data_IF_842112221743
#
_entry.id   IF_842112221743
#
_cell.length_a   1.000
_cell.length_b   1.000
_cell.length_c   1.000
_cell.angle_alpha   90.00
_cell.angle_beta   90.00
_cell.angle_gamma   90.00
#
_symmetry.space_group_name_H-M   'P 1'
#
loop_
_entity.id
_entity.type
_entity.pdbx_description
1 polymer ?
#
# COMPACT_ATOMS: atom_id res chain seq x y z
N UNK A 1 16.96 -4.32 -15.90
CA UNK A 1 17.11 -4.94 -17.00
C UNK A 1 18.18 -6.11 -17.20
N UNK A 2 19.79 -5.85 -15.84
CA UNK A 2 20.12 -7.02 -16.37
C UNK A 2 19.71 -8.51 -16.36
N UNK A 3 18.67 -8.55 -15.37
CA UNK A 3 18.48 -9.83 -15.18
C UNK A 3 17.21 -10.51 -16.17
N UNK A 4 16.65 -9.32 -16.25
CA UNK A 4 15.56 -9.85 -17.88
C UNK A 4 16.16 -10.74 -18.60
N UNK A 5 17.59 -9.40 -18.76
CA UNK A 5 18.02 -9.95 -20.15
C UNK A 5 19.04 -11.27 -20.16
N UNK A 6 19.38 -11.91 -19.22
CA UNK A 6 19.64 -13.18 -18.85
C UNK A 6 19.12 -14.22 -19.02
N UNK A 7 17.49 -14.45 -18.83
CA UNK A 7 16.49 -15.21 -18.46
C UNK A 7 15.86 -14.99 -20.57
N UNK A 8 16.04 -13.96 -20.94
CA UNK A 8 16.08 -14.16 -22.66
C UNK A 8 16.77 -14.64 -23.02
N UNK A 9 18.17 -14.72 -22.94
CA UNK A 9 19.51 -15.13 -23.44
C UNK A 9 19.43 -16.91 -22.70
N UNK A 10 18.81 -17.02 -22.19
CA UNK A 10 18.50 -18.23 -21.34
C UNK A 10 17.32 -19.20 -22.36
N UNK A 11 16.59 -18.07 -23.70
CA UNK A 11 15.88 -18.52 -24.15
C UNK A 11 14.44 -18.58 -23.73
N UNK A 12 14.04 -17.75 -22.62
CA UNK A 12 12.94 -17.05 -21.97
C UNK A 12 11.94 -16.33 -23.06
N UNK A 13 10.82 -16.17 -23.61
CA UNK A 13 10.28 -15.02 -24.41
C UNK A 13 8.92 -14.65 -23.26
N UNK A 14 9.22 -13.12 -23.07
CA UNK A 14 8.72 -12.47 -22.79
C UNK A 14 7.72 -11.51 -23.77
N UNK A 15 6.25 -11.96 -23.38
CA UNK A 15 5.39 -11.25 -23.89
C UNK A 15 4.46 -10.16 -22.81
N UNK A 16 5.06 -8.65 -23.50
CA UNK A 16 4.83 -7.86 -22.64
C UNK A 16 3.33 -7.55 -23.16
N UNK A 17 2.60 -6.32 -22.34
CA UNK A 17 1.06 -5.46 -22.51
C UNK A 17 -0.03 -6.76 -23.00
N UNK A 18 0.38 -8.07 -22.34
CA UNK A 18 -0.94 -8.84 -22.52
C UNK A 18 -1.44 -9.73 -21.38
N UNK A 19 -2.65 -9.58 -21.39
CA UNK A 19 -3.79 -9.75 -20.02
C UNK A 19 -4.05 -10.90 -20.68
N UNK A 20 -3.99 -12.14 -19.73
CA UNK A 20 -4.81 -12.96 -19.89
C UNK A 20 -6.47 -13.42 -19.77
N UNK A 21 -7.03 -14.16 -20.29
CA UNK A 21 -8.59 -14.26 -20.63
C UNK A 21 -9.26 -12.41 -20.63
N UNK A 22 -8.42 -11.42 -21.26
CA UNK A 22 -8.28 -10.46 -22.37
C UNK A 22 -8.28 -10.73 -23.65
N UNK A 23 -7.17 -10.56 -23.65
CA UNK A 23 -5.98 -10.61 -25.15
C UNK A 23 -5.62 -12.02 -25.56
N UNK A 24 -5.24 -12.64 -24.66
CA UNK A 24 -5.28 -14.39 -24.66
C UNK A 24 -5.88 -14.92 -23.90
N UNK A 25 -6.70 -15.85 -24.63
CA UNK A 25 -7.93 -16.84 -23.93
C UNK A 25 -7.12 -17.82 -22.92
N UNK A 26 -7.43 -18.15 -21.69
CA UNK A 26 -7.02 -19.07 -20.99
C UNK A 26 -6.60 -20.86 -21.27
N UNK A 27 -8.00 -20.89 -22.02
CA UNK A 27 -8.46 -22.45 -22.46
C UNK A 27 -7.20 -22.46 -24.00
N UNK A 28 -6.59 -21.34 -24.56
CA UNK A 28 -5.43 -21.30 -25.36
C UNK A 28 -4.44 -22.08 -25.11
N UNK A 29 -3.90 -21.32 -23.49
CA UNK A 29 -2.87 -21.76 -23.08
C UNK A 29 -2.80 -23.20 -22.30
N UNK A 30 -4.03 -23.12 -21.61
CA UNK A 30 -4.45 -24.74 -21.58
C UNK A 30 -3.93 -25.89 -22.46
N UNK A 31 -4.36 -25.83 -23.73
CA UNK A 31 -4.46 -26.42 -24.55
C UNK A 31 -3.46 -26.51 -25.23
N UNK A 32 -2.69 -25.23 -25.13
CA UNK A 32 -0.90 -25.35 -26.62
C UNK A 32 0.29 -25.60 -25.60
N UNK A 33 0.04 -25.65 -24.35
CA UNK A 33 1.18 -25.74 -23.19
C UNK A 33 0.78 -26.86 -21.91
N UNK A 34 2.38 -27.90 -21.74
CA UNK A 34 1.98 -29.07 -20.90
C UNK A 34 1.80 -28.16 -19.23
N UNK A 35 1.98 -27.20 -19.25
CA UNK A 35 2.08 -26.54 -17.47
C UNK A 35 1.87 -25.14 -17.86
N UNK A 36 1.10 -24.49 -16.41
CA UNK A 36 1.44 -23.45 -16.40
C UNK A 36 1.39 -23.06 -15.04
N UNK A 37 2.12 -22.10 -14.78
CA UNK A 37 2.64 -21.21 -13.65
C UNK A 37 2.11 -20.32 -13.37
N UNK A 38 1.02 -20.03 -11.92
CA UNK A 38 0.83 -18.67 -11.73
C UNK A 38 1.10 -17.70 -11.28
N UNK A 39 1.74 -16.64 -12.03
CA UNK A 39 3.08 -15.75 -11.30
C UNK A 39 1.92 -13.96 -10.79
N UNK A 40 0.77 -14.39 -11.11
CA UNK A 40 0.36 -12.96 -11.10
C UNK A 40 0.17 -12.11 -9.72
N UNK A 41 0.32 -12.48 -9.02
CA UNK A 41 0.52 -11.28 -7.45
C UNK A 41 -0.62 -11.35 -6.93
N UNK A 42 -0.66 -10.29 -6.28
CA UNK A 42 -2.02 -9.67 -5.21
C UNK A 42 -1.90 -8.32 -5.93
N UNK A 43 -3.28 -8.28 -6.39
CA UNK A 43 -3.42 -6.51 -7.09
C UNK A 43 -5.06 -5.91 -6.79
N UNK A 44 -5.39 -6.89 -5.71
CA UNK A 44 -6.92 -6.43 -4.66
C UNK A 44 -6.19 -5.45 -3.82
N UNK A 45 -5.87 -3.84 -3.74
CA UNK A 45 -5.55 -3.12 -2.52
C UNK A 45 -6.46 -3.33 -1.55
N UNK A 46 -5.79 -3.10 -0.27
CA UNK A 46 -7.04 -2.46 0.93
C UNK A 46 -7.31 -1.29 0.86
N UNK A 47 -8.54 -1.23 1.25
CA UNK A 47 -9.44 0.06 1.17
C UNK A 47 -10.25 0.44 2.34
N UNK A 48 -9.71 1.63 2.99
CA UNK A 48 -11.04 1.92 3.92
C UNK A 48 -12.25 2.73 3.72
N UNK A 49 -13.42 2.28 3.79
CA UNK A 49 -14.36 2.48 3.48
C UNK A 49 -15.36 3.76 4.48
N UNK A 50 -14.47 4.53 4.62
CA UNK A 50 -15.47 5.46 5.79
C UNK A 50 -15.66 6.68 4.91
N UNK A 51 -16.48 7.50 5.67
CA UNK A 51 -17.16 8.81 5.49
C UNK A 51 -15.90 9.51 5.30
N UNK A 52 -16.31 10.09 3.46
CA UNK A 52 -14.98 11.17 3.02
C UNK A 52 -14.45 10.52 2.20
N UNK A 53 -14.52 9.27 1.89
CA UNK A 53 -13.67 8.36 1.09
C UNK A 53 -13.24 8.78 -0.31
N UNK A 54 -14.27 8.86 -1.12
CA UNK A 54 -14.00 9.30 -2.07
C UNK A 54 -13.95 11.11 -2.47
N UNK A 55 -13.35 12.16 -1.59
CA UNK A 55 -12.67 12.85 -2.13
C UNK A 55 -11.60 13.31 -2.72
N UNK A 56 -11.52 13.83 -3.64
CA UNK A 56 -10.63 13.82 -4.20
C UNK A 56 -9.23 14.07 -3.29
N UNK A 57 -7.85 13.63 -3.86
CA UNK A 57 -6.79 13.76 -3.33
C UNK A 57 -6.84 12.42 -2.26
N UNK A 58 -7.59 11.60 -2.32
CA UNK A 58 -7.53 10.78 -1.95
C UNK A 58 -6.91 9.31 -2.74
N UNK A 59 -5.68 8.68 -2.82
CA UNK A 59 -5.52 7.61 -3.92
C UNK A 59 -4.94 6.44 -3.14
N UNK A 60 -4.91 5.25 -3.78
CA UNK A 60 -3.94 4.03 -3.62
C UNK A 60 -2.65 4.48 -3.79
N UNK A 61 -1.94 3.42 -2.72
CA UNK A 61 0.01 3.94 -3.09
C UNK A 61 0.17 3.54 -3.97
N UNK A 62 -0.44 2.71 -5.11
CA UNK A 62 0.14 1.93 -6.13
C UNK A 62 -0.50 3.14 -7.54
N UNK A 63 -1.62 4.35 -7.07
CA UNK A 63 -1.23 4.98 -8.14
C UNK A 63 -0.64 6.37 -8.30
N UNK A 64 -0.19 6.07 -7.11
CA UNK A 64 1.15 7.10 -7.05
C UNK A 64 2.88 6.50 -7.57
N UNK A 65 2.80 6.05 -6.58
CA UNK A 65 4.40 5.02 -6.83
C UNK A 65 5.00 4.94 -8.16
N UNK A 66 4.36 4.15 -9.01
CA UNK A 66 4.48 3.74 -10.48
C UNK A 66 4.94 4.98 -11.45
N UNK A 67 4.33 6.36 -11.25
CA UNK A 67 3.62 7.59 -11.57
C UNK A 67 5.02 7.91 -11.39
N UNK A 68 6.40 7.84 -9.91
CA UNK A 68 7.62 8.21 -9.77
C UNK A 68 8.73 7.05 -10.34
N UNK A 69 8.28 5.87 -10.60
CA UNK A 69 9.08 4.91 -11.52
C UNK A 69 9.32 5.20 -13.02
N UNK A 70 7.87 5.69 -13.54
CA UNK A 70 7.75 6.29 -14.70
C UNK A 70 8.65 7.45 -15.47
N UNK A 71 8.75 8.46 -14.42
CA UNK A 71 9.12 9.86 -14.27
C UNK A 71 11.07 9.85 -14.31
N UNK A 72 11.63 8.40 -13.05
CA UNK A 72 12.71 7.94 -13.41
C UNK A 72 12.64 7.55 -14.48
N UNK A 73 12.67 6.78 -15.20
CA UNK A 73 12.95 6.13 -16.58
C UNK A 73 12.80 7.26 -17.95
N UNK A 74 12.13 8.39 -17.59
CA UNK A 74 11.94 9.43 -17.93
C UNK A 74 10.72 9.92 -19.05
N UNK A 75 9.48 9.11 -18.50
CA UNK A 75 8.31 9.16 -18.95
C UNK A 75 7.49 10.75 -18.76
N UNK A 76 6.75 11.11 -19.40
CA UNK A 76 5.87 12.23 -18.86
C UNK A 76 4.61 11.61 -18.50
N UNK A 77 4.23 12.06 -16.95
CA UNK A 77 2.72 11.68 -16.85
C UNK A 77 1.78 13.18 -16.79
N UNK A 78 1.12 12.77 -17.80
CA UNK A 78 -0.04 13.89 -18.01
C UNK A 78 -1.11 14.70 -17.06
N UNK A 79 -0.64 15.93 -17.08
CA UNK A 79 -1.36 16.55 -15.93
C UNK A 79 -2.56 16.41 -15.36
N UNK A 80 -3.27 15.76 -16.17
CA UNK A 80 -4.70 15.50 -15.38
C UNK A 80 -4.51 13.54 -14.75
N UNK A 81 -3.96 13.08 -14.40
CA UNK A 81 -3.85 12.10 -13.54
C UNK A 81 -2.80 11.87 -12.70
N UNK A 82 -2.13 12.93 -12.92
CA UNK A 82 -0.78 13.02 -11.94
C UNK A 82 -0.91 13.45 -10.19
N UNK A 83 -0.32 12.66 -9.68
CA UNK A 83 -0.57 12.66 -8.42
C UNK A 83 0.96 13.02 -8.15
N UNK A 84 1.11 13.94 -7.17
CA UNK A 84 2.39 15.28 -6.51
C UNK A 84 2.24 15.13 -5.70
N UNK A 85 3.19 14.96 -4.66
CA UNK A 85 3.52 15.69 -3.35
C UNK A 85 3.75 17.13 -2.87
N UNK A 86 4.81 17.80 -4.20
CA UNK A 86 5.19 18.87 -4.39
C UNK A 86 4.28 20.01 -3.40
N UNK A 87 4.46 20.36 -1.90
CA UNK A 87 3.93 21.61 -1.46
C UNK A 87 2.97 20.90 -0.45
N UNK A 88 2.29 19.61 -0.45
CA UNK A 88 1.42 19.29 -0.05
C UNK A 88 1.83 18.77 1.73
N UNK A 89 0.39 18.75 2.05
CA UNK A 89 0.77 18.19 3.26
C UNK A 89 -0.29 16.71 3.17
N UNK A 90 0.67 15.91 3.13
CA UNK A 90 0.70 14.42 2.88
C UNK A 90 0.11 13.38 4.13
N UNK A 91 -0.60 12.44 4.00
CA UNK A 91 -0.74 11.71 4.65
C UNK A 91 -0.66 10.05 4.43
N UNK A 92 0.66 8.95 4.72
CA UNK A 92 0.64 8.01 4.60
C UNK A 92 -0.02 6.94 5.25
N UNK A 93 -1.15 6.28 5.15
CA UNK A 93 -1.90 5.34 6.10
C UNK A 93 -1.04 3.48 5.87
N UNK A 94 -0.34 2.99 6.52
CA UNK A 94 0.54 1.97 6.62
C UNK A 94 1.50 2.06 6.67
N UNK A 95 1.93 1.41 7.46
CA UNK A 95 4.15 1.61 8.25
C UNK A 95 5.04 0.17 7.39
N UNK A 96 4.20 -0.58 6.46
CA UNK A 96 4.82 -1.65 5.67
C UNK A 96 6.28 -0.54 4.00
N UNK A 97 6.60 -1.91 3.77
CA UNK A 97 7.74 -1.54 2.77
C UNK A 97 6.71 -0.16 2.08
N UNK A 98 5.85 -0.30 1.27
CA UNK A 98 4.51 0.48 0.45
C UNK A 98 4.39 2.16 1.02
N UNK A 99 4.17 1.99 2.37
CA UNK A 99 4.45 3.32 3.29
C UNK A 99 5.49 3.70 3.06
N UNK A 100 7.22 2.90 3.67
CA UNK A 100 8.62 3.71 3.27
C UNK A 100 8.54 3.89 2.11
N UNK A 101 7.86 3.10 0.53
CA UNK A 101 8.23 4.38 -0.64
C UNK A 101 7.40 5.32 -0.72
N UNK A 102 6.15 5.43 -0.10
CA UNK A 102 5.18 6.57 -0.40
C UNK A 102 6.07 7.88 0.59
N UNK A 103 6.71 7.22 1.59
CA UNK A 103 7.10 8.52 2.43
C UNK A 103 8.84 8.90 1.66
N UNK A 104 9.92 8.21 1.11
CA UNK A 104 10.67 8.42 0.44
C UNK A 104 10.21 9.44 -0.89
N UNK A 105 9.14 9.13 -1.42
CA UNK A 105 9.16 9.92 -2.62
C UNK A 105 8.58 11.20 -2.29
N UNK A 106 7.46 10.79 -1.48
CA UNK A 106 6.75 12.60 -1.21
C UNK A 106 8.31 13.78 -0.64
N UNK A 107 8.88 12.44 0.24
CA UNK A 107 10.17 13.65 0.72
C UNK A 107 10.92 14.17 -0.60
N UNK A 108 11.36 13.46 -1.72
CA UNK A 108 11.80 13.65 -2.87
C UNK A 108 10.93 14.52 -3.67
N UNK A 109 10.01 14.76 -3.78
CA UNK A 109 8.92 15.63 -4.46
C UNK A 109 8.86 17.05 -3.79
N UNK A 110 9.06 17.18 -2.90
CA UNK A 110 9.42 18.39 -1.47
C UNK A 110 7.66 18.44 -0.99
N UNK A 111 7.40 17.73 -0.49
CA UNK A 111 5.90 17.59 0.10
C UNK A 111 6.55 18.74 1.29
N UNK A 112 5.22 19.44 2.02
CA UNK A 112 5.18 20.39 2.61
C UNK A 112 5.55 19.97 4.12
N UNK A 113 4.37 19.08 4.46
CA UNK A 113 4.54 18.38 5.38
C UNK A 113 4.08 16.92 5.57
N UNK A 114 4.54 15.60 5.81
CA UNK A 114 4.23 14.07 6.05
C UNK A 114 4.10 13.32 7.72
N UNK A 115 2.68 13.14 7.59
CA UNK A 115 2.29 12.19 8.09
C UNK A 115 2.16 10.53 8.09
N UNK A 116 2.41 9.70 8.74
CA UNK A 116 2.38 8.27 8.53
C UNK A 116 1.80 7.70 9.67
N UNK A 117 0.67 6.98 9.48
CA UNK A 117 -0.03 6.23 10.16
C UNK A 117 -0.10 5.21 10.13
N UNK A 118 -0.10 4.23 11.60
CA UNK A 118 -0.14 2.75 11.88
C UNK A 118 -0.87 2.33 12.37
N UNK A 119 -1.50 1.77 12.18
CA UNK A 119 -3.10 1.09 13.39
C UNK A 119 -2.29 -0.40 14.18
N UNK A 120 -1.28 -1.03 13.82
CA UNK A 120 -0.68 -1.65 14.76
C UNK A 120 0.03 -0.57 15.48
N UNK A 121 0.21 -0.67 17.01
CA UNK A 121 1.07 -0.49 18.05
C UNK A 121 2.54 -0.59 17.79
N UNK A 122 3.24 0.16 18.18
CA UNK A 122 5.01 0.61 17.48
C UNK A 122 5.61 -0.97 17.70
N UNK A 123 5.91 -2.08 16.73
CA UNK A 123 7.04 -2.75 17.43
C UNK A 123 7.79 -2.60 18.33
N UNK A 124 8.30 -3.77 19.05
CA UNK A 124 9.54 -3.86 20.11
C UNK A 124 10.71 -3.64 19.19
N UNK A 125 12.07 -3.46 19.91
CA UNK A 125 13.48 -3.40 18.81
C UNK A 125 13.87 -4.36 19.21
N UNK A 126 13.72 -5.45 19.61
CA UNK A 126 14.28 -6.66 19.75
C UNK A 126 12.97 -7.79 19.55
N UNK A 127 13.37 -8.72 19.33
CA UNK A 127 12.80 -9.79 18.88
C UNK A 127 11.66 -10.36 20.40
N UNK A 128 10.92 -10.73 20.21
CA UNK A 128 10.59 -11.45 21.47
C UNK A 128 10.60 -13.15 20.96
N UNK A 129 10.81 -13.62 22.46
CA UNK A 129 10.72 -15.01 22.87
C UNK A 129 9.41 -15.88 21.78
N UNK A 130 8.32 -15.07 22.07
CA UNK A 130 6.91 -15.24 20.97
C UNK A 130 7.19 -15.32 19.65
N UNK A 131 8.05 -14.96 19.02
CA UNK A 131 8.06 -14.95 17.70
C UNK A 131 9.56 -15.15 16.97
N UNK A 132 9.73 -16.43 17.36
CA UNK A 132 11.40 -17.32 17.11
C UNK A 132 11.85 -17.19 15.66
N UNK A 133 13.03 -17.31 15.37
CA UNK A 133 12.97 -17.69 13.81
C UNK A 133 12.79 -19.25 14.34
N UNK A 134 12.29 -19.80 12.84
CA UNK A 134 12.30 -19.50 11.38
C UNK A 134 10.74 -17.71 10.73
N UNK A 135 10.29 -17.73 11.74
CA UNK A 135 9.24 -16.75 11.68
C UNK A 135 9.40 -15.37 10.97
N UNK A 136 8.94 -14.43 10.63
CA UNK A 136 8.86 -12.94 10.12
C UNK A 136 9.53 -12.24 11.43
N UNK A 137 10.75 -11.68 11.70
CA UNK A 137 10.52 -10.63 12.81
C UNK A 137 9.56 -9.44 13.03
N UNK A 138 8.86 -9.72 14.27
CA UNK A 138 8.52 -8.41 14.47
C UNK A 138 9.06 -7.44 15.28
N UNK A 139 9.67 -6.53 14.08
CA UNK A 139 10.57 -5.74 15.09
C UNK A 139 10.33 -4.31 14.57
N UNK A 140 10.81 -3.03 15.49
CA UNK A 140 10.66 -1.81 15.04
C UNK A 140 11.75 -1.47 13.52
N UNK A 141 10.98 -1.38 12.36
CA UNK A 141 12.26 -1.12 11.76
C UNK A 141 12.23 0.07 11.09
N UNK A 142 13.50 0.90 10.60
CA UNK A 142 13.65 2.12 10.24
C UNK A 142 14.49 1.82 8.84
N UNK A 143 13.62 2.58 7.99
CA UNK A 143 14.36 2.40 6.41
C UNK A 143 14.87 3.60 5.77
N UNK A 144 15.95 3.28 4.98
CA UNK A 144 16.12 5.02 4.73
C UNK A 144 15.47 6.11 4.56
N UNK A 145 14.27 6.33 4.28
CA UNK A 145 13.24 6.99 3.88
C UNK A 145 12.96 7.22 5.30
N UNK A 146 13.06 6.63 6.32
CA UNK A 146 12.23 7.36 7.36
C UNK A 146 13.33 8.20 8.08
N UNK A 147 15.09 7.47 7.81
CA UNK A 147 16.22 8.22 8.35
C UNK A 147 15.97 9.52 7.33
N UNK A 148 15.51 9.85 6.04
CA UNK A 148 15.43 11.09 5.39
C UNK A 148 14.82 11.75 6.15
N UNK A 149 13.51 11.34 6.96
CA UNK A 149 12.84 12.35 7.13
C UNK A 149 13.43 12.68 8.31
N UNK A 150 13.24 14.32 8.69
CA UNK A 150 13.95 15.34 9.43
C UNK A 150 13.54 14.93 10.94
N UNK A 151 12.51 14.41 11.40
CA UNK A 151 11.78 14.10 12.56
C UNK A 151 10.48 13.21 12.44
N UNK A 152 10.63 12.89 14.00
CA UNK A 152 9.38 11.69 13.86
C UNK A 152 8.19 12.10 13.24
N UNK A 153 7.73 10.95 11.96
CA UNK A 153 6.50 11.51 11.34
C UNK A 153 5.44 10.17 11.92
N UNK A 154 5.79 9.04 12.00
CA UNK A 154 4.94 7.96 12.66
C UNK A 154 4.07 8.50 13.85
N UNK A 155 2.84 7.58 13.71
CA UNK A 155 2.11 7.73 14.57
C UNK A 155 1.63 6.21 14.53
N UNK A 156 1.88 5.60 15.64
CA UNK A 156 1.40 4.04 16.09
C UNK A 156 -0.20 3.89 16.87
N UNK A 157 -0.76 3.03 16.58
CA UNK A 157 -2.05 2.94 17.40
C UNK A 157 -3.07 3.52 17.21
N UNK A 158 -3.21 4.48 15.90
CA UNK A 158 -4.01 5.05 15.12
C UNK A 158 -4.76 4.85 14.07
N UNK A 159 -6.43 5.24 14.00
CA UNK A 159 -7.19 4.63 13.88
C UNK A 159 -7.80 5.45 13.26
N UNK A 160 -7.42 5.95 11.72
CA UNK A 160 -8.63 6.93 10.37
C UNK A 160 -10.47 6.90 10.67
N UNK A 161 -10.68 7.57 11.27
CA UNK A 161 -12.40 7.70 11.14
C UNK A 161 -13.22 8.45 10.31
N UNK A 162 -12.58 9.56 9.81
CA UNK A 162 -13.26 10.04 8.62
C UNK A 162 -12.57 11.07 7.63
N UNK A 163 -12.45 11.40 6.75
CA UNK A 163 -11.99 12.49 5.67
C UNK A 163 -13.14 13.99 5.80
N UNK A 164 -12.85 14.60 5.59
CA UNK A 164 -13.63 16.06 5.59
C UNK A 164 -13.03 16.94 4.49
N UNK A 165 -13.73 17.79 3.82
CA UNK A 165 -13.20 18.10 2.60
C UNK A 165 -14.26 19.72 2.21
N UNK A 166 -13.33 20.47 1.19
CA UNK A 166 -14.18 21.40 0.73
C UNK A 166 -14.31 21.71 -0.83
N UNK A 167 -15.32 21.57 -1.58
CA UNK A 167 -15.34 21.63 -3.06
C UNK A 167 -14.91 20.30 -4.04
N UNK A 168 -15.54 19.21 -2.82
CA UNK A 168 -14.98 18.01 -3.07
C UNK A 168 -13.11 17.32 -3.12
N UNK A 169 -12.46 18.19 -2.77
CA UNK A 169 -11.61 17.59 -2.33
C UNK A 169 -11.10 17.53 -0.60
N UNK A 170 -10.27 16.53 -0.91
CA UNK A 170 -9.75 16.44 1.01
C UNK A 170 -9.09 18.22 1.52
N UNK A 171 -9.69 18.05 2.79
CA UNK A 171 -8.52 19.10 3.35
C UNK A 171 -7.90 18.89 4.90
N UNK A 172 -9.07 17.67 5.70
CA UNK A 172 -8.27 17.23 6.83
C UNK A 172 -8.33 15.54 6.90
N UNK A 173 -7.95 14.96 7.41
CA UNK A 173 -8.06 13.57 8.29
C UNK A 173 -8.59 13.54 9.75
N UNK A 174 -9.18 13.00 10.27
CA UNK A 174 -10.02 12.67 11.68
C UNK A 174 -9.26 11.43 12.21
N UNK A 175 -8.88 11.28 13.31
CA UNK A 175 -8.37 10.38 14.04
C UNK A 175 -8.56 10.06 15.10
N UNK A 176 -8.13 8.85 15.96
CA UNK A 176 -8.36 8.21 17.15
C UNK A 176 -6.78 7.48 17.77
N UNK A 177 -6.70 7.70 18.57
CA UNK A 177 -5.80 6.44 19.50
C UNK A 177 -6.17 5.14 19.46
N UNK A 178 -5.91 4.19 19.31
CA UNK A 178 -6.84 2.65 19.68
C UNK A 178 -5.57 1.67 20.06
N UNK A 179 -6.20 1.21 21.04
CA UNK A 179 -5.34 -0.31 21.67
C UNK A 179 -6.48 -1.18 21.21
N UNK A 180 -4.98 -2.31 21.07
CA UNK A 180 -5.99 -3.82 21.03
C UNK A 180 -6.45 -4.29 22.20
N UNK A 181 -7.31 -4.62 22.30
CA UNK A 181 -8.07 -5.84 23.58
C UNK A 181 -7.25 -6.84 23.39
N UNK A 182 -7.80 -8.25 24.90
CA UNK A 182 -7.93 -9.50 24.48
C UNK A 182 -8.30 -10.25 23.35
N UNK A 183 -7.50 -10.57 22.80
CA UNK A 183 -8.16 -12.13 21.47
C UNK A 183 -9.46 -12.39 21.98
N UNK A 184 -10.35 -12.69 21.51
CA UNK A 184 -11.90 -13.35 21.59
C UNK A 184 -11.58 -14.63 21.10
N UNK A 185 -11.91 -15.16 22.08
CA UNK A 185 -12.03 -16.83 22.74
C UNK A 185 -12.35 -17.37 21.75
N UNK A 186 -13.03 -17.09 20.75
CA UNK A 186 -14.27 -17.58 19.82
C UNK A 186 -13.54 -17.83 18.51
N UNK A 187 -13.20 -16.22 18.50
CA UNK A 187 -12.92 -16.06 16.98
C UNK A 187 -11.29 -15.78 16.71
N UNK A 188 -10.41 -15.10 17.80
CA UNK A 188 -8.97 -15.87 17.97
C UNK A 188 -8.82 -13.35 17.16
N UNK A 189 -9.40 -12.98 17.38
CA UNK A 189 -10.25 -11.98 16.80
C UNK A 189 -9.94 -10.83 17.83
N UNK A 190 -8.43 -9.49 17.87
CA UNK A 190 -8.21 -8.85 18.74
C UNK A 190 -9.33 -7.58 18.85
N UNK A 191 -10.29 -7.23 19.42
CA UNK A 191 -10.76 -6.06 19.19
C UNK A 191 -10.04 -4.70 19.53
N UNK A 192 -10.65 -3.60 18.55
CA UNK A 192 -10.26 -2.11 18.16
C UNK A 192 -10.66 -1.50 19.18
N UNK A 193 -9.68 -0.74 20.19
CA UNK A 193 -10.46 -0.10 21.44
C UNK A 193 -10.12 1.32 21.22
N UNK A 194 -10.57 2.37 20.83
CA UNK A 194 -10.27 3.89 20.80
C UNK A 194 -10.39 4.39 22.53
N UNK A 195 -9.09 5.05 22.06
CA UNK A 195 -8.94 5.73 23.84
C UNK A 195 -10.08 6.80 23.74
N UNK A 196 -10.82 7.03 24.67
CA UNK A 196 -11.72 8.03 24.90
C UNK A 196 -10.43 9.29 25.12
N UNK A 197 -11.08 10.92 24.54
CA UNK A 197 -10.36 11.84 24.24
C UNK A 197 -9.09 12.04 23.72
N UNK A 198 -8.96 11.17 22.92
CA UNK A 198 -7.61 10.65 22.20
C UNK A 198 -7.95 11.53 20.56
N UNK A 199 -9.32 11.93 20.16
CA UNK A 199 -9.47 11.94 19.11
C UNK A 199 -8.68 13.53 18.63
N UNK A 200 -8.40 13.60 17.16
CA UNK A 200 -7.41 14.61 16.73
C UNK A 200 -7.98 15.08 15.12
N UNK A 201 -7.56 16.08 15.02
CA UNK A 201 -7.82 16.32 13.21
C UNK A 201 -5.97 16.82 12.67
N UNK A 202 -6.06 16.55 11.66
CA UNK A 202 -4.68 17.19 10.66
C UNK A 202 -4.72 17.23 9.71
N UNK A 203 -4.75 18.43 9.17
CA UNK A 203 -4.58 19.31 7.93
C UNK A 203 -3.74 18.24 6.33
N UNK A 204 -4.35 18.10 5.62
CA UNK A 204 -4.24 17.19 4.38
C UNK A 204 -4.59 17.23 3.16
N UNK A 205 -4.04 17.43 2.34
CA UNK A 205 -3.90 17.59 1.23
C UNK A 205 -3.78 16.59 -0.23
N UNK A 206 -3.52 15.54 0.48
CA UNK A 206 -2.76 14.67 -0.24
C UNK A 206 -3.11 13.40 0.78
N UNK A 207 -3.75 11.71 0.39
CA UNK A 207 -3.67 10.47 1.01
C UNK A 207 -3.49 9.70 0.21
N UNK A 208 -2.58 8.66 0.96
CA UNK A 208 -1.98 7.42 0.15
C UNK A 208 -1.80 6.39 0.88
N UNK A 209 -3.31 5.56 0.61
CA UNK A 209 -3.23 4.60 1.11
C UNK A 209 -2.00 3.24 0.89
N UNK A 210 -1.69 2.70 2.02
CA UNK A 210 -0.52 1.96 1.83
C UNK A 210 -0.58 0.51 2.83
N UNK A 211 -2.05 0.51 2.74
CA UNK A 211 -2.01 -1.00 3.85
C UNK A 211 -2.11 -2.25 3.31
N UNK A 212 -1.22 -2.70 2.00
CA UNK A 212 -1.04 -3.83 1.65
C UNK A 212 -2.16 -4.41 0.38
N UNK A 213 -2.24 -5.53 0.11
CA UNK A 213 -2.61 -6.25 -0.92
C UNK A 213 -3.83 -7.57 -0.41
N UNK A 214 -4.90 -7.89 -0.34
CA UNK A 214 -5.65 -8.82 0.00
C UNK A 214 -5.43 -10.28 -0.82
N UNK A 215 -5.90 -9.93 -1.75
CA UNK A 215 -5.36 -11.21 -2.71
C UNK A 215 -5.31 -10.73 -4.57
N UNK A 216 -5.10 -11.70 -5.06
CA UNK A 216 -5.12 -12.00 -6.89
C UNK A 216 -6.60 -11.52 -7.14
N UNK A 217 -6.86 -11.03 -8.51
CA UNK A 217 -7.73 -11.11 -9.18
C UNK A 217 -8.31 -12.20 -9.46
N UNK A 218 -9.45 -12.25 -8.88
CA UNK A 218 -10.52 -13.75 -8.13
C UNK A 218 -11.15 -14.00 -10.49
N UNK A 219 -11.74 -12.75 -10.72
CA UNK A 219 -12.91 -12.43 -11.90
C UNK A 219 -11.59 -12.68 -13.25
N UNK A 220 -12.44 -13.72 -14.18
CA UNK A 220 -11.49 -13.98 -15.08
C UNK A 220 -10.59 -15.42 -14.85
N UNK A 221 -9.38 -15.20 -15.11
CA UNK A 221 -8.39 -16.36 -15.09
C UNK A 221 -8.19 -17.29 -13.74
N UNK A 222 -8.27 -17.07 -12.76
CA UNK A 222 -8.72 -17.40 -11.67
C UNK A 222 -9.87 -18.24 -11.08
N UNK A 223 -10.87 -17.64 -11.75
CA UNK A 223 -12.00 -18.72 -11.74
C UNK A 223 -12.56 -19.40 -12.79
N UNK A 224 -12.34 -18.93 -13.67
CA UNK A 224 -11.96 -19.83 -14.83
C UNK A 224 -11.17 -21.12 -14.95
N UNK A 225 -9.96 -21.19 -13.75
CA UNK A 225 -9.09 -22.42 -14.12
C UNK A 225 -9.57 -23.03 -12.43
N UNK A 226 -10.93 -22.21 -12.14
CA UNK A 226 -11.26 -23.42 -10.56
C UNK A 226 -10.14 -23.63 -9.60
N UNK A 227 -9.18 -22.36 -9.92
CA UNK A 227 -7.81 -22.91 -8.66
C UNK A 227 -8.98 -22.47 -7.49
N UNK A 228 -8.24 -22.60 -6.31
CA UNK A 228 -8.82 -22.77 -4.76
C UNK A 228 -7.77 -21.68 -4.29
#
# INVERSE_FOLDING_TARGET
KRRVKLMEDEGITFLTSVHIGIDILLKKLVDDFDAIVLCGGSEKPRDIPIEGRDLDGIHFAMNFLPQQNKRNEGDVISKDISIEAKGKNVLIIGGGDTGSDCLGTSLRQGAKNIYQFELLPQPPEERKLTNPWPEWPMIMRVSSSHEEAKSEIRKFSVSTKKFSGSDGKIKKVHAVEVKFGDPDPETGRTPLIEIPESKFELDVDLVLLAMGFVHPIHEGMISELAVK
#
